data_IF_842486685251
#
_entry.id   IF_842486685251
#
_cell.length_a   1.000
_cell.length_b   1.000
_cell.length_c   1.000
_cell.angle_alpha   90.00
_cell.angle_beta   90.00
_cell.angle_gamma   90.00
#
_symmetry.space_group_name_H-M   'P 1'
#
loop_
_entity.id
_entity.type
_entity.pdbx_description
1 polymer ?
#
# COMPACT_ATOMS: atom_id res chain seq x y z
N UNK A 1 -9.56 -8.02 3.46
CA UNK A 1 -8.23 -7.24 2.95
C UNK A 1 -7.43 -8.92 3.07
N UNK A 2 -7.03 -8.51 4.32
CA UNK A 2 -5.92 -9.48 4.89
C UNK A 2 -6.40 -11.19 4.62
N UNK A 3 -7.53 -11.51 4.91
CA UNK A 3 -7.54 -13.17 4.70
C UNK A 3 -7.92 -13.81 3.57
N UNK A 4 -8.24 -12.81 1.83
CA UNK A 4 -7.98 -12.98 0.73
C UNK A 4 -6.35 -12.78 0.26
N UNK A 5 -5.65 -11.82 0.99
CA UNK A 5 -4.13 -11.86 0.61
C UNK A 5 -3.75 -12.95 1.03
N UNK A 6 -3.44 -13.68 2.65
CA UNK A 6 -3.60 -14.70 3.09
C UNK A 6 -3.35 -15.81 1.98
N UNK A 7 -4.67 -15.89 1.44
CA UNK A 7 -4.89 -17.15 0.71
C UNK A 7 -4.17 -17.06 -0.74
N UNK A 8 -3.85 -15.79 -1.31
CA UNK A 8 -3.50 -15.77 -2.80
C UNK A 8 -1.98 -16.38 -2.27
N UNK A 9 -1.37 -16.10 -1.27
CA UNK A 9 -0.25 -16.23 -0.98
C UNK A 9 0.03 -17.90 -0.53
N UNK A 10 -0.96 -18.82 -0.45
CA UNK A 10 -1.12 -20.24 -0.25
C UNK A 10 -1.66 -20.54 -1.52
N UNK A 11 -1.78 -20.06 -2.64
CA UNK A 11 -2.28 -20.54 -3.84
C UNK A 11 -1.39 -21.53 -4.46
N UNK A 12 -1.58 -22.81 -4.91
CA UNK A 12 -0.62 -23.47 -5.73
C UNK A 12 -0.52 -22.75 -7.12
N UNK A 13 0.50 -22.95 -7.72
CA UNK A 13 1.46 -22.34 -8.89
C UNK A 13 0.47 -23.40 -10.06
N UNK A 14 0.17 -22.23 -11.09
CA UNK A 14 -0.05 -23.15 -12.06
C UNK A 14 0.21 -24.65 -12.54
N UNK A 15 1.32 -25.06 -12.69
CA UNK A 15 2.33 -26.40 -12.80
C UNK A 15 1.64 -27.39 -11.72
N UNK A 16 0.56 -27.00 -10.40
CA UNK A 16 0.24 -27.79 -9.71
C UNK A 16 -1.49 -28.04 -10.04
N UNK A 17 -2.02 -26.88 -10.51
CA UNK A 17 -3.27 -26.78 -10.89
C UNK A 17 -3.80 -26.57 -11.91
N UNK A 18 -3.06 -26.36 -12.73
CA UNK A 18 -3.48 -25.73 -13.71
C UNK A 18 -4.20 -24.57 -13.97
N UNK A 19 -5.26 -24.71 -15.20
CA UNK A 19 -6.22 -23.47 -15.33
C UNK A 19 -6.83 -23.36 -13.91
N UNK A 20 -6.92 -23.96 -13.28
CA UNK A 20 -7.76 -23.46 -11.58
C UNK A 20 -6.62 -22.38 -11.04
N UNK A 21 -5.74 -22.63 -10.91
CA UNK A 21 -5.11 -21.18 -10.71
C UNK A 21 -5.34 -20.10 -11.06
N UNK A 22 -5.60 -19.39 -12.57
CA UNK A 22 -5.66 -18.24 -12.57
C UNK A 22 -7.20 -18.13 -12.17
N UNK A 23 -7.56 -19.17 -12.22
CA UNK A 23 -9.57 -18.77 -12.05
C UNK A 23 -9.55 -18.57 -10.47
N UNK A 24 -9.09 -19.00 -10.02
CA UNK A 24 -8.85 -19.15 -8.40
C UNK A 24 -8.42 -17.73 -7.75
N UNK A 25 -7.17 -17.67 -8.37
CA UNK A 25 -6.83 -16.36 -8.03
C UNK A 25 -7.72 -14.65 -8.77
N UNK A 26 -8.46 -14.97 -9.66
CA UNK A 26 -9.10 -14.17 -10.12
C UNK A 26 -10.12 -13.60 -9.24
N UNK A 27 -10.82 -14.91 -8.40
CA UNK A 27 -12.24 -14.83 -7.50
C UNK A 27 -11.32 -14.33 -6.05
N UNK A 28 -10.47 -14.80 -6.03
CA UNK A 28 -9.70 -14.00 -4.88
C UNK A 28 -9.73 -12.24 -4.89
N UNK A 29 -9.07 -11.59 -6.11
CA UNK A 29 -8.99 -10.66 -6.41
C UNK A 29 -9.99 -10.16 -6.39
N UNK A 30 -11.16 -10.43 -6.82
CA UNK A 30 -12.42 -9.65 -6.72
C UNK A 30 -12.97 -9.53 -5.23
N UNK A 31 -13.15 -11.17 -4.06
CA UNK A 31 -13.19 -10.84 -3.13
C UNK A 31 -12.22 -9.74 -2.33
N UNK A 32 -11.17 -9.32 -2.58
CA UNK A 32 -10.40 -8.67 -1.95
C UNK A 32 -10.26 -7.13 -2.58
N UNK A 33 -10.97 -7.13 -3.95
CA UNK A 33 -11.26 -5.67 -4.42
C UNK A 33 -12.73 -5.44 -3.86
N UNK A 34 -13.49 -6.16 -3.54
CA UNK A 34 -14.62 -6.25 -2.84
C UNK A 34 -14.61 -5.21 -1.36
N UNK A 35 -13.66 -5.96 -0.85
CA UNK A 35 -13.31 -5.92 0.64
C UNK A 35 -12.67 -4.37 0.76
N UNK A 36 -11.76 -4.30 -0.35
CA UNK A 36 -10.91 -2.93 0.14
C UNK A 36 -12.62 -1.99 -0.25
N UNK A 37 -12.73 -2.30 -1.72
CA UNK A 37 -13.51 -0.91 -1.65
C UNK A 37 -14.91 -0.53 -0.53
N UNK A 38 -15.25 -1.53 -0.17
CA UNK A 38 -16.27 -1.17 1.27
C UNK A 38 -15.58 -0.68 2.71
N UNK A 39 -14.17 -0.98 3.11
CA UNK A 39 -13.42 -0.57 3.18
C UNK A 39 -12.97 0.77 3.33
N UNK A 40 -12.27 1.56 2.40
CA UNK A 40 -11.98 2.59 1.31
C UNK A 40 -12.90 3.43 1.33
N UNK A 41 -14.59 3.29 1.27
CA UNK A 41 -15.45 4.18 0.72
C UNK A 41 -16.00 4.78 2.46
N UNK A 42 -16.13 3.42 3.16
CA UNK A 42 -16.04 3.88 5.13
C UNK A 42 -15.00 4.64 5.33
N UNK A 43 -13.92 4.32 5.38
CA UNK A 43 -12.75 5.31 5.92
C UNK A 43 -12.95 6.72 5.31
N UNK A 44 -13.16 7.16 4.03
CA UNK A 44 -13.21 8.27 3.51
C UNK A 44 -14.54 8.66 3.89
N UNK A 45 -15.96 8.60 4.40
CA UNK A 45 -16.66 8.86 5.14
C UNK A 45 -16.32 9.36 6.41
N UNK A 46 -15.74 8.73 7.14
CA UNK A 46 -15.54 8.86 8.51
C UNK A 46 -14.30 10.13 8.66
N UNK A 47 -13.39 10.06 7.73
CA UNK A 47 -12.71 11.15 7.66
C UNK A 47 -13.09 12.51 7.19
N UNK A 48 -14.12 12.45 6.29
CA UNK A 48 -14.86 13.73 5.95
C UNK A 48 -15.47 14.22 7.12
N UNK A 49 -16.11 13.50 7.67
CA UNK A 49 -17.50 13.63 8.85
C UNK A 49 -16.68 13.74 9.82
N UNK A 50 -15.57 13.37 10.26
CA UNK A 50 -14.68 13.76 11.80
C UNK A 50 -14.14 15.38 10.91
N UNK A 51 -13.76 15.55 9.71
CA UNK A 51 -13.05 16.77 9.45
C UNK A 51 -14.01 18.00 9.84
N UNK A 52 -13.27 19.28 10.03
CA UNK A 52 -13.77 20.59 10.31
C UNK A 52 -15.13 20.74 9.06
N UNK A 53 -16.16 21.37 9.57
CA UNK A 53 -16.77 21.79 7.97
C UNK A 53 -16.63 22.30 6.98
N UNK A 54 -15.12 23.59 7.35
CA UNK A 54 -14.93 24.50 6.62
C UNK A 54 -13.02 23.38 5.99
N UNK A 55 -13.13 22.50 6.26
CA UNK A 55 -11.74 21.81 6.07
C UNK A 55 -12.13 20.23 5.49
N UNK A 56 -13.56 19.80 5.30
CA UNK A 56 -13.63 18.12 4.42
C UNK A 56 -12.84 17.82 3.38
N UNK A 57 -13.07 18.78 2.14
CA UNK A 57 -12.17 18.81 1.18
C UNK A 57 -10.98 18.40 1.46
N UNK A 58 -10.59 19.61 1.78
CA UNK A 58 -8.78 19.63 2.11
C UNK A 58 -8.57 18.04 2.58
N UNK A 59 -9.16 17.42 3.95
CA UNK A 59 -8.75 16.13 4.50
C UNK A 59 -8.97 15.45 3.71
N UNK A 60 -10.19 15.19 2.93
CA UNK A 60 -10.39 14.24 1.95
C UNK A 60 -9.64 14.15 1.02
N UNK A 61 -9.10 15.30 0.41
CA UNK A 61 -8.44 15.47 -1.03
C UNK A 61 -6.82 14.87 -0.55
N UNK A 62 -6.54 15.12 0.71
CA UNK A 62 -5.40 14.67 1.66
C UNK A 62 -4.92 13.46 1.75
N UNK A 63 -6.05 12.52 1.91
CA UNK A 63 -6.55 11.40 2.38
C UNK A 63 -5.75 10.67 1.31
N UNK A 64 -6.55 11.03 0.00
CA UNK A 64 -6.58 10.64 -1.16
C UNK A 64 -4.83 10.96 -1.55
N UNK A 65 -4.16 11.54 -1.66
CA UNK A 65 -3.43 12.64 -2.08
C UNK A 65 -2.20 11.09 -1.95
N UNK A 66 -2.15 10.21 -0.50
CA UNK A 66 -1.44 10.01 -0.23
C UNK A 66 -1.35 8.69 -0.92
N UNK A 67 -1.92 7.75 -1.55
CA UNK A 67 -1.55 7.05 -2.50
C UNK A 67 -1.25 7.10 -3.39
N UNK A 68 -1.13 8.24 -4.56
CA UNK A 68 -0.53 8.58 -5.77
C UNK A 68 0.89 8.90 -5.39
N UNK A 69 1.26 9.52 -4.50
CA UNK A 69 2.45 10.28 -3.72
C UNK A 69 2.86 8.69 -3.62
N UNK A 70 2.90 8.17 -2.91
CA UNK A 70 3.64 6.84 -2.40
C UNK A 70 3.80 5.97 -3.67
N UNK A 71 3.13 5.96 -4.93
CA UNK A 71 3.70 5.35 -6.02
C UNK A 71 4.42 6.53 -7.09
N UNK A 72 4.05 7.47 -6.83
CA UNK A 72 5.34 8.16 -7.62
C UNK A 72 6.61 8.06 -6.88
N UNK A 73 6.68 8.42 -5.69
CA UNK A 73 8.00 7.97 -4.54
C UNK A 73 8.52 6.70 -4.44
N UNK A 74 7.91 5.74 -5.16
CA UNK A 74 8.34 4.25 -5.09
C UNK A 74 8.73 3.88 -6.63
N UNK A 75 8.35 4.78 -7.66
CA UNK A 75 8.75 4.68 -9.09
C UNK A 75 10.00 5.93 -9.39
N UNK A 76 10.20 6.75 -8.57
CA UNK A 76 11.20 7.54 -8.59
C UNK A 76 12.83 6.82 -7.64
N UNK A 77 12.31 6.34 -6.54
CA UNK A 77 13.49 4.90 -6.24
C UNK A 77 14.06 4.31 -7.17
N UNK A 78 13.10 3.73 -7.93
CA UNK A 78 13.40 2.60 -8.95
C UNK A 78 14.01 3.10 -10.01
N UNK A 79 13.83 4.47 -10.14
CA UNK A 79 14.18 4.73 -11.31
C UNK A 79 15.66 5.63 -11.05
N UNK A 80 15.59 5.59 -10.27
CA UNK A 80 17.05 6.24 -9.29
C UNK A 80 18.09 5.31 -9.02
N UNK A 81 17.69 4.29 -8.49
CA UNK A 81 18.62 2.89 -8.25
C UNK A 81 18.93 2.53 -9.75
N UNK A 82 17.69 2.10 -10.77
CA UNK A 82 18.16 1.78 -12.10
C UNK A 82 19.51 2.65 -12.73
N UNK A 83 19.53 3.79 -12.82
CA UNK A 83 20.09 5.15 -13.21
C UNK A 83 21.80 4.86 -12.59
N UNK A 84 21.68 4.58 -11.61
CA UNK A 84 23.23 4.35 -10.56
C UNK A 84 23.94 3.15 -10.61
N UNK A 85 23.10 2.01 -11.22
CA UNK A 85 23.71 0.69 -11.19
C UNK A 85 24.08 0.20 -12.66
N UNK A 86 24.24 -0.88 -13.11
CA UNK A 86 24.38 -1.50 -14.52
C UNK A 86 23.41 -2.46 -14.44
N UNK A 87 22.82 -2.53 -15.31
CA UNK A 87 21.45 -3.46 -15.86
C UNK A 87 21.27 -5.15 -15.44
N UNK A 88 22.68 -5.43 -15.34
CA UNK A 88 23.35 -6.34 -14.98
C UNK A 88 23.25 -6.80 -13.62
N UNK A 89 23.77 -5.90 -13.21
CA UNK A 89 23.53 -5.98 -11.74
C UNK A 89 21.85 -5.22 -11.01
N UNK A 90 21.03 -4.98 -11.49
CA UNK A 90 19.79 -4.11 -11.54
C UNK A 90 19.25 -6.11 -11.49
N UNK A 91 18.93 -6.30 -12.75
CA UNK A 91 18.48 -7.64 -12.78
C UNK A 91 18.50 -8.74 -11.81
N UNK A 92 20.08 -9.02 -12.03
CA UNK A 92 20.51 -9.71 -10.40
C UNK A 92 19.79 -9.83 -9.13
N UNK A 93 20.31 -9.00 -8.86
CA UNK A 93 19.87 -8.32 -7.41
C UNK A 93 19.31 -6.68 -7.35
N UNK A 94 19.83 -5.57 -7.92
CA UNK A 94 19.72 -4.25 -7.92
C UNK A 94 18.29 -3.98 -7.49
N UNK A 95 17.44 -4.59 -8.04
CA UNK A 95 16.09 -4.44 -7.95
C UNK A 95 15.44 -4.24 -6.46
N UNK A 96 16.33 -5.15 -5.79
CA UNK A 96 15.65 -5.35 -4.42
C UNK A 96 16.31 -3.79 -3.17
N UNK A 97 17.35 -3.50 -3.71
CA UNK A 97 17.57 -2.04 -3.01
C UNK A 97 16.07 -0.96 -2.41
N UNK A 98 15.25 -0.72 -3.41
CA UNK A 98 14.06 0.29 -2.84
C UNK A 98 13.37 -0.27 -2.04
N UNK A 99 13.14 -1.40 -2.20
CA UNK A 99 12.11 -2.39 -0.96
C UNK A 99 12.69 -2.43 0.28
N UNK A 100 13.60 -3.11 0.36
CA UNK A 100 15.02 -3.07 1.78
C UNK A 100 14.49 -1.57 2.37
N UNK A 101 14.80 -0.46 1.70
CA UNK A 101 15.19 0.70 1.83
C UNK A 101 13.73 1.39 2.12
N UNK A 102 12.95 0.92 1.77
CA UNK A 102 11.30 1.47 1.92
C UNK A 102 10.97 0.64 3.06
N UNK A 103 11.69 -0.83 3.52
CA UNK A 103 11.00 -1.24 4.69
C UNK A 103 11.89 -0.63 6.01
N UNK A 104 13.24 -0.22 5.60
CA UNK A 104 13.99 0.78 6.57
C UNK A 104 13.24 2.01 7.08
N UNK A 105 12.63 2.48 6.26
CA UNK A 105 11.81 3.99 6.10
C UNK A 105 10.45 3.69 6.85
N UNK A 106 10.29 2.33 6.70
CA UNK A 106 8.49 1.90 7.81
C UNK A 106 8.98 1.59 9.01
N UNK A 107 10.00 1.04 9.32
CA UNK A 107 11.01 0.51 10.50
C UNK A 107 11.13 1.83 11.43
N UNK A 108 11.46 3.03 11.14
CA UNK A 108 11.59 4.09 11.92
C UNK A 108 10.31 4.63 12.62
N UNK A 109 9.22 4.51 11.91
CA UNK A 109 7.68 5.03 11.81
C UNK A 109 7.35 4.49 12.95
N UNK A 110 7.49 3.55 13.46
CA UNK A 110 7.63 2.68 14.94
C UNK A 110 7.92 2.67 16.37
N UNK A 111 9.39 3.61 15.44
CA UNK A 111 10.04 3.84 16.94
C UNK A 111 9.78 5.55 17.64
N UNK A 112 9.29 6.03 16.33
CA UNK A 112 8.76 7.73 17.10
C UNK A 112 7.41 7.28 17.24
N UNK A 113 6.95 7.71 18.48
CA UNK A 113 5.81 7.07 18.85
C UNK A 113 5.16 9.15 18.80
N UNK A 114 3.99 8.64 17.95
CA UNK A 114 3.53 10.21 17.47
C UNK A 114 2.70 10.40 18.76
N UNK A 115 3.17 11.40 19.74
CA UNK A 115 2.56 12.08 20.56
C UNK A 115 1.41 13.13 19.76
N UNK A 116 0.93 12.37 19.50
CA UNK A 116 -0.53 12.86 19.23
C UNK A 116 -0.68 14.15 20.68
N UNK A 117 -0.83 15.15 20.54
CA UNK A 117 -0.98 16.18 21.67
C UNK A 117 -2.43 15.94 22.36
N UNK A 118 -2.24 15.88 23.32
CA UNK A 118 -3.55 15.52 24.19
C UNK A 118 -4.64 16.48 24.11
N UNK A 119 -5.78 15.84 23.96
CA UNK A 119 -7.27 16.49 24.61
C UNK A 119 -6.61 17.24 25.77
N UNK A 120 -7.46 18.80 25.05
CA UNK A 120 -8.11 19.82 26.21
C UNK A 120 -9.47 20.22 25.39
N UNK A 121 -10.60 19.93 25.45
CA UNK A 121 -11.31 20.19 26.74
C UNK A 121 -10.80 20.87 27.82
N UNK A 122 -11.82 22.21 27.23
CA UNK A 122 -12.77 23.25 27.54
C UNK A 122 -13.32 23.95 26.67
#
# INVERSE_FOLDING_TARGET
>A
MGTASTLIGLLPTYAMIGVAAPILLTILRFAQGLAIGGQWGGAMLLVTESAPDDKRGFYGAFAQAGAPVGVILANLAFITISAMVSDEFFNTWGWRIPFIASAVLIGKKHVYPIKLGGHKSI
#
